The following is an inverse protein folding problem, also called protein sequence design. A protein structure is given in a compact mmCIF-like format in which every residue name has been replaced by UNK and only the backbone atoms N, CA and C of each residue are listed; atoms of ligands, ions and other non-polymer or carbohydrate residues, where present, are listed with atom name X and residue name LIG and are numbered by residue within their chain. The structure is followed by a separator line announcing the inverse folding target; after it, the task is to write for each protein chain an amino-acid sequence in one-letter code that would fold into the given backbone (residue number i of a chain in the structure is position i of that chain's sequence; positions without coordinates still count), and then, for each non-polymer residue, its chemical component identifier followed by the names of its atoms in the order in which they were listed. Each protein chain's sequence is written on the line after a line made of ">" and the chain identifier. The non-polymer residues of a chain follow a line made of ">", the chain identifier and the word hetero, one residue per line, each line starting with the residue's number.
data_IF_848785798751
#
_entry.id   IF_848785798751
#
_cell.length_a   1.000
_cell.length_b   1.000
_cell.length_c   1.000
_cell.angle_alpha   90.00
_cell.angle_beta   90.00
_cell.angle_gamma   90.00
#
_symmetry.space_group_name_H-M   'P 1'
#
loop_
_entity.id
_entity.type
_entity.pdbx_description
1 polymer ?
#
# COMPACT_ATOMS: atom_id res chain seq x y z
N UNK A 1 5.00 12.03 -13.41
CA UNK A 1 5.39 11.18 -12.10
C UNK A 1 4.52 9.42 -12.48
N UNK A 2 5.67 8.96 -11.72
CA UNK A 2 5.22 7.52 -12.30
C UNK A 2 4.04 6.28 -11.05
N UNK A 3 4.64 6.95 -9.95
CA UNK A 3 3.79 5.82 -8.78
C UNK A 3 3.31 6.94 -8.14
N UNK A 4 2.26 7.09 -7.22
CA UNK A 4 2.01 7.81 -6.02
C UNK A 4 1.57 6.70 -4.96
N UNK A 5 2.01 7.01 -4.20
CA UNK A 5 2.28 6.40 -3.07
C UNK A 5 1.18 6.58 -1.97
N UNK A 6 0.12 5.75 -2.00
CA UNK A 6 -1.25 6.22 -1.05
C UNK A 6 -0.73 5.52 0.51
N UNK A 7 -0.69 6.26 1.56
CA UNK A 7 -1.12 5.61 2.86
C UNK A 7 -1.97 6.06 3.68
N UNK A 8 -3.05 5.37 3.82
CA UNK A 8 -4.44 5.93 4.83
C UNK A 8 -3.46 5.78 6.09
N UNK A 9 -3.68 6.58 7.46
CA UNK A 9 -3.04 6.63 8.55
C UNK A 9 -4.18 6.64 9.68
N UNK A 10 -4.23 6.42 10.79
CA UNK A 10 -4.94 6.05 12.03
C UNK A 10 -3.90 5.74 12.89
N UNK A 11 -3.34 6.74 13.81
CA UNK A 11 -3.14 6.70 14.92
C UNK A 11 -1.67 6.08 15.28
N UNK A 12 -1.00 5.51 13.83
CA UNK A 12 -0.03 5.03 13.87
C UNK A 12 1.77 5.94 13.47
N UNK A 13 2.11 7.32 14.03
CA UNK A 13 2.94 8.09 13.75
C UNK A 13 4.32 6.94 13.44
N UNK A 14 4.25 6.65 14.58
CA UNK A 14 5.61 5.55 14.93
C UNK A 14 5.85 4.64 13.29
N UNK A 15 5.16 3.94 13.08
CA UNK A 15 4.55 3.06 11.96
C UNK A 15 5.00 3.77 10.42
N UNK A 16 4.40 5.40 10.56
CA UNK A 16 4.69 5.92 9.26
C UNK A 16 6.42 6.77 9.10
N UNK A 17 6.77 6.94 10.58
CA UNK A 17 8.03 6.93 10.38
C UNK A 17 8.57 5.82 9.90
N UNK A 18 8.77 4.53 9.82
CA UNK A 18 9.27 3.53 9.59
C UNK A 18 9.46 3.28 7.71
N UNK A 19 7.91 3.23 7.62
CA UNK A 19 7.47 3.83 5.93
C UNK A 19 8.28 4.68 5.46
N UNK A 20 8.40 5.54 5.59
CA UNK A 20 8.97 7.31 5.27
C UNK A 20 9.98 6.82 5.43
N UNK A 21 11.12 6.18 6.22
CA UNK A 21 12.73 5.69 5.78
C UNK A 21 12.67 4.86 5.04
N UNK A 22 12.16 3.84 5.03
CA UNK A 22 12.12 2.84 3.72
C UNK A 22 11.67 3.21 2.64
N UNK A 23 11.08 4.68 2.09
CA UNK A 23 10.61 5.31 0.92
C UNK A 23 11.90 5.80 0.38
N UNK A 24 12.82 6.63 1.65
CA UNK A 24 13.84 7.31 1.10
C UNK A 24 14.65 6.99 0.87
N UNK A 25 14.78 5.27 0.79
CA UNK A 25 16.08 4.46 1.07
C UNK A 25 15.66 3.83 -0.59
N UNK A 26 14.83 3.86 -1.14
CA UNK A 26 14.37 3.75 -2.81
C UNK A 26 15.04 4.11 -3.53
N UNK A 27 15.86 3.44 -4.57
CA UNK A 27 16.82 3.76 -5.67
C UNK A 27 15.92 4.28 -6.76
N UNK A 28 14.40 3.89 -7.60
CA UNK A 28 13.89 4.92 -8.04
C UNK A 28 13.32 6.09 -7.41
N UNK A 29 13.19 7.01 -8.09
CA UNK A 29 12.90 8.44 -7.60
C UNK A 29 11.35 9.13 -8.18
N UNK A 30 11.08 8.11 -9.47
CA UNK A 30 9.84 9.10 -9.83
C UNK A 30 8.34 8.69 -9.18
N UNK A 31 8.53 9.24 -8.11
CA UNK A 31 7.27 8.98 -7.16
C UNK A 31 7.04 9.89 -6.61
N UNK A 32 5.65 10.04 -5.63
CA UNK A 32 5.30 11.44 -4.82
C UNK A 32 4.42 10.40 -3.66
N UNK A 33 4.42 10.62 -2.09
CA UNK A 33 4.03 9.94 -1.08
C UNK A 33 3.00 11.39 -0.61
N UNK A 34 1.41 9.89 -0.68
CA UNK A 34 0.12 11.07 -0.35
C UNK A 34 -0.26 10.02 0.78
N UNK A 35 -0.08 11.20 1.92
CA UNK A 35 -0.05 10.64 3.41
C UNK A 35 -1.61 11.07 3.74
N UNK A 36 -2.74 10.22 3.99
CA UNK A 36 -4.26 10.83 4.52
C UNK A 36 -4.07 10.19 5.92
N UNK A 37 -4.22 11.58 6.99
CA UNK A 37 -4.74 10.76 8.46
C UNK A 37 -6.40 10.91 8.26
N UNK A 38 -6.90 10.20 8.64
CA UNK A 38 -8.07 9.45 9.36
C UNK A 38 -8.95 9.80 10.32
N UNK A 39 -8.95 10.88 10.95
CA UNK A 39 -9.54 11.17 12.01
C UNK A 39 -8.19 10.73 13.16
N UNK A 40 -6.94 10.70 13.36
CA UNK A 40 -6.27 10.75 14.19
C UNK A 40 -6.51 11.51 15.13
N UNK A 41 -6.37 11.31 17.14
CA UNK A 41 -6.25 11.61 18.05
C UNK A 41 -4.30 11.75 18.19
N UNK A 42 -4.01 10.84 17.28
CA UNK A 42 -2.26 11.39 17.77
C UNK A 42 -1.46 11.56 15.85
N UNK A 43 -1.86 12.53 15.32
CA UNK A 43 -1.41 12.59 14.02
C UNK A 43 -0.03 12.53 13.92
N UNK A 44 -0.14 11.75 12.48
CA UNK A 44 1.55 11.93 12.19
C UNK A 44 2.14 13.45 11.30
N UNK A 45 1.63 14.19 11.46
CA UNK A 45 2.35 15.19 10.73
C UNK A 45 3.88 15.62 11.55
N UNK A 46 3.89 15.99 11.98
CA UNK A 46 5.48 16.35 12.44
C UNK A 46 6.27 15.14 12.14
N UNK A 47 6.19 13.59 12.03
CA UNK A 47 6.79 12.67 11.41
C UNK A 47 6.95 13.06 10.26
N UNK A 48 5.52 13.44 9.28
CA UNK A 48 5.92 13.53 7.62
C UNK A 48 6.75 14.50 7.06
N UNK A 49 6.64 15.78 8.11
CA UNK A 49 7.37 16.95 7.98
C UNK A 49 8.97 17.03 8.18
N UNK A 50 9.45 15.94 8.51
CA UNK A 50 10.58 15.03 8.75
C UNK A 50 11.36 14.58 7.34
N UNK A 51 10.81 14.33 6.46
CA UNK A 51 10.76 13.75 5.04
C UNK A 51 10.55 14.50 4.05
N UNK A 52 9.87 15.87 4.14
CA UNK A 52 9.74 16.74 3.03
C UNK A 52 11.14 17.16 2.16
N UNK A 53 12.31 17.42 3.05
CA UNK A 53 13.15 17.86 2.09
C UNK A 53 13.69 16.53 1.20
N UNK A 54 13.31 15.36 1.41
CA UNK A 54 13.74 14.07 0.52
C UNK A 54 12.74 13.04 -0.20
N UNK A 55 11.64 13.77 -0.05
CA UNK A 55 10.44 13.39 -0.77
C UNK A 55 9.46 14.15 -1.31
N UNK A 56 8.97 13.91 -2.54
CA UNK A 56 7.51 14.64 -3.11
C UNK A 56 6.63 13.85 -1.75
N UNK A 57 6.26 14.68 -0.44
CA UNK A 57 5.14 14.40 0.29
C UNK A 57 3.88 15.45 0.01
N UNK A 58 2.85 14.91 0.15
CA UNK A 58 1.34 16.00 0.15
C UNK A 58 0.72 14.74 1.71
N UNK A 59 0.29 15.88 2.42
CA UNK A 59 -0.07 15.67 3.82
C UNK A 59 -1.02 16.15 3.61
N UNK A 60 -2.42 15.01 4.13
CA UNK A 60 -3.65 15.60 4.17
C UNK A 60 -4.66 15.07 5.57
N UNK A 61 -5.10 15.61 6.39
CA UNK A 61 -6.07 15.36 7.28
C UNK A 61 -7.84 15.52 6.98
N UNK A 62 -8.59 14.52 7.55
CA UNK A 62 -10.22 14.27 7.23
C UNK A 62 -10.74 14.44 8.72
N UNK A 63 -11.82 13.94 8.50
CA UNK A 63 -12.32 13.30 9.36
C UNK A 63 -12.19 11.81 9.42
N UNK A 64 -12.73 11.10 10.33
CA UNK A 64 -12.43 9.74 10.10
C UNK A 64 -14.01 9.15 9.46
N UNK A 65 -13.35 8.42 8.33
CA UNK A 65 -14.56 7.37 7.17
C UNK A 65 -14.16 5.96 6.96
N UNK A 66 -12.80 5.27 7.77
CA UNK A 66 -12.71 4.44 7.22
C UNK A 66 -11.16 4.38 6.27
N UNK A 67 -10.71 3.18 6.25
CA UNK A 67 -9.59 3.12 5.15
C UNK A 67 -9.95 3.10 3.72
N UNK A 68 -10.60 2.41 3.40
CA UNK A 68 -10.94 2.08 1.93
C UNK A 68 -11.11 4.16 1.39
N UNK A 69 -12.83 4.48 2.26
CA UNK A 69 -13.20 5.75 1.95
C UNK A 69 -11.11 7.33 1.90
N UNK A 70 -10.22 6.67 2.53
CA UNK A 70 -9.14 7.44 3.17
C UNK A 70 -8.31 7.01 1.98
N UNK A 71 -8.33 5.64 1.40
CA UNK A 71 -7.64 5.51 0.20
C UNK A 71 -8.18 5.96 -0.92
N UNK A 72 -9.12 6.38 -1.59
CA UNK A 72 -10.31 7.19 -2.63
C UNK A 72 -9.56 8.89 -2.25
N UNK A 73 -9.79 9.17 -1.05
CA UNK A 73 -9.47 10.35 -0.69
C UNK A 73 -7.58 10.99 -1.31
N UNK A 74 -6.83 9.71 -0.76
CA UNK A 74 -5.47 10.35 -1.43
C UNK A 74 -5.59 9.94 -3.13
N UNK A 75 -6.11 8.96 -3.74
CA UNK A 75 -5.80 8.65 -4.99
C UNK A 75 -6.48 9.69 -5.93
N UNK A 76 -7.56 10.53 -5.16
CA UNK A 76 -8.44 11.89 -5.89
C UNK A 76 -7.01 12.66 -5.89
N UNK A 77 -6.33 13.03 -4.95
CA UNK A 77 -5.48 14.30 -4.83
C UNK A 77 -4.01 13.54 -5.28
N UNK A 78 -4.23 12.48 -6.01
CA UNK A 78 -2.50 12.06 -6.48
C UNK A 78 -2.44 12.61 -8.08
N UNK A 79 -1.09 12.19 -8.21
CA UNK A 79 -1.08 12.39 -9.72
C UNK A 79 -0.28 11.18 -10.74
N UNK A 80 -0.12 10.57 -9.98
CA UNK A 80 1.07 9.05 -10.44
C UNK A 80 -0.03 8.41 -11.81
N UNK A 81 0.99 7.97 -12.60
CA UNK A 81 0.08 6.81 -13.52
C UNK A 81 -0.42 6.12 -13.01
N UNK A 82 0.50 5.27 -12.14
CA UNK A 82 -0.09 3.85 -10.92
C UNK A 82 -0.05 4.40 -9.58
N UNK A 83 -1.32 4.05 -8.81
CA UNK A 83 -1.55 3.75 -7.42
C UNK A 83 -0.93 3.04 -7.32
N UNK A 84 -0.13 3.33 -6.00
CA UNK A 84 0.57 1.87 -4.89
C UNK A 84 -0.29 2.66 -3.69
N UNK A 85 -0.91 1.27 -3.61
CA UNK A 85 -1.81 1.50 -2.20
C UNK A 85 -0.71 0.70 -0.99
N UNK A 86 -0.69 1.14 -0.03
CA UNK A 86 0.28 0.39 1.07
C UNK A 86 -0.52 1.16 2.41
N UNK A 87 -0.69 0.09 3.53
CA UNK A 87 -0.93 -0.13 4.62
C UNK A 87 0.75 0.69 5.60
N UNK A 88 0.38 1.49 6.58
CA UNK A 88 1.23 2.15 7.36
C UNK A 88 2.28 1.67 8.01
N UNK A 89 2.12 0.03 8.37
CA UNK A 89 2.95 -0.34 9.19
C UNK A 89 3.44 -1.40 8.11
N UNK A 90 4.05 -1.40 6.92
CA UNK A 90 4.99 -2.03 5.52
C UNK A 90 6.26 -1.07 5.93
N UNK A 91 7.47 -2.17 5.69
CA UNK A 91 8.82 -1.22 5.34
C UNK A 91 8.97 -2.14 3.97
N UNK A 92 9.41 -1.41 3.14
CA UNK A 92 9.59 -1.67 1.76
C UNK A 92 11.13 -1.95 1.30
N UNK A 93 11.75 -2.75 0.97
CA UNK A 93 12.85 -3.22 0.46
C UNK A 93 13.52 -1.71 -0.87
N UNK A 94 14.68 -1.58 -0.81
CA UNK A 94 15.84 -0.49 -1.68
C UNK A 94 15.04 -0.37 -2.73
N UNK A 95 14.97 -1.58 -3.00
CA UNK A 95 14.58 -1.62 -4.77
C UNK A 95 13.16 -2.09 -5.17
N UNK A 96 12.17 -2.19 -4.29
CA UNK A 96 10.97 -2.36 -4.27
C UNK A 96 10.17 -1.90 -5.99
N UNK A 97 10.46 -0.28 -6.05
CA UNK A 97 10.17 0.17 -7.23
C UNK A 97 10.83 -0.30 -8.51
N UNK A 98 12.20 -0.66 -8.40
CA UNK A 98 12.88 -1.07 -9.94
C UNK A 98 12.34 -2.38 -10.03
N UNK A 99 12.00 -3.41 -8.83
CA UNK A 99 11.19 -4.69 -9.03
C UNK A 99 9.94 -4.61 -9.97
N UNK A 100 9.39 -3.46 -9.52
CA UNK A 100 7.75 -3.47 -10.08
C UNK A 100 7.96 -2.19 -11.67
N UNK A 101 9.19 -1.87 -11.81
CA UNK A 101 9.46 -1.47 -13.59
C UNK A 101 9.60 -2.84 -14.21
N UNK A 102 10.94 -3.86 -13.45
CA UNK A 102 11.30 -4.55 -14.39
C UNK A 102 9.95 -5.67 -14.85
N UNK A 103 9.44 -6.20 -13.89
CA UNK A 103 8.21 -6.88 -14.17
C UNK A 103 7.06 -6.05 -15.01
N UNK A 104 6.76 -4.73 -14.85
CA UNK A 104 5.83 -4.10 -15.89
C UNK A 104 6.55 -3.76 -17.19
N UNK A 105 7.83 -3.84 -17.22
CA UNK A 105 8.55 -4.46 -18.28
C UNK A 105 8.35 -5.26 -19.18
N UNK A 106 7.94 -6.09 -18.77
CA UNK A 106 8.30 -7.67 -19.05
C UNK A 106 6.97 -8.36 -19.14
N UNK A 107 5.90 -7.80 -18.69
CA UNK A 107 4.59 -8.10 -18.83
C UNK A 107 3.91 -7.22 -18.05
N UNK A 108 3.56 -6.10 -19.21
CA UNK A 108 2.23 -5.13 -18.28
C UNK A 108 1.24 -5.53 -17.93
N UNK A 109 0.66 -4.73 -16.63
CA UNK A 109 -0.54 -4.96 -15.75
C UNK A 109 -1.08 -3.86 -15.58
N UNK A 110 -2.46 -4.08 -15.47
CA UNK A 110 -3.18 -3.09 -14.91
C UNK A 110 -3.08 -2.80 -13.29
N UNK A 111 -3.60 -3.72 -12.67
CA UNK A 111 -3.11 -4.44 -11.08
C UNK A 111 -2.59 -5.27 -10.92
N UNK A 112 -1.61 -5.18 -9.87
CA UNK A 112 -0.38 -6.22 -9.25
C UNK A 112 -0.90 -5.83 -7.89
N UNK A 113 0.05 -6.68 -7.33
CA UNK A 113 0.31 -6.88 -5.66
C UNK A 113 1.54 -7.93 -5.57
N UNK A 114 2.56 -7.16 -4.48
CA UNK A 114 3.72 -8.05 -3.47
C UNK A 114 3.11 -8.99 -3.02
N UNK A 115 4.07 -9.95 -2.40
CA UNK A 115 3.82 -11.02 -1.33
C UNK A 115 4.50 -10.38 -0.28
N UNK A 116 3.52 -10.73 1.00
CA UNK A 116 4.10 -9.67 2.02
C UNK A 116 5.47 -11.18 3.06
N UNK A 117 6.24 -10.39 3.73
CA UNK A 117 6.89 -11.51 4.23
C UNK A 117 7.09 -10.34 6.03
N UNK A 118 7.33 -11.29 7.00
CA UNK A 118 7.90 -10.64 8.24
C UNK A 118 9.00 -9.95 7.84
N UNK A 119 9.46 -9.22 8.51
CA UNK A 119 10.53 -7.94 8.77
C UNK A 119 11.52 -9.02 9.54
N UNK A 120 13.24 -8.96 9.25
CA UNK A 120 13.99 -9.67 10.08
C UNK A 120 14.11 -9.19 12.12
N UNK A 121 13.87 -8.38 12.04
CA UNK A 121 13.21 -8.13 13.48
C UNK A 121 11.83 -8.22 14.07
N UNK A 122 11.36 -8.74 13.67
CA UNK A 122 10.05 -9.43 14.06
C UNK A 122 10.19 -10.51 15.07
N UNK A 123 9.64 -10.35 15.99
CA UNK A 123 9.56 -11.18 17.33
C UNK A 123 9.43 -12.66 17.08
N UNK A 124 9.52 -13.60 17.62
CA UNK A 124 9.45 -15.07 17.20
C UNK A 124 7.89 -15.39 17.13
N UNK A 125 6.94 -14.72 17.81
CA UNK A 125 5.39 -14.84 17.87
C UNK A 125 5.17 -14.33 16.70
N UNK A 126 5.59 -13.12 16.39
CA UNK A 126 4.86 -12.46 15.02
C UNK A 126 5.68 -13.40 13.63
N UNK A 127 6.45 -13.89 13.68
CA UNK A 127 7.12 -14.39 12.71
C UNK A 127 6.42 -16.19 12.48
N UNK A 128 5.95 -16.29 13.54
CA UNK A 128 5.54 -17.84 13.82
C UNK A 128 4.21 -17.49 13.33
N UNK A 129 3.30 -16.38 13.69
CA UNK A 129 2.02 -15.68 13.37
C UNK A 129 2.12 -15.37 11.72
N UNK A 130 3.34 -15.05 10.93
CA UNK A 130 3.22 -14.94 9.75
C UNK A 130 3.57 -16.19 9.24
N UNK A 131 4.59 -17.40 9.81
CA UNK A 131 4.59 -18.01 9.40
C UNK A 131 2.90 -18.70 8.86
N UNK A 132 2.10 -19.49 9.97
CA UNK A 132 0.88 -19.69 10.19
C UNK A 132 -0.20 -19.01 8.61
N UNK A 133 0.02 -17.48 8.54
CA UNK A 133 -0.43 -16.96 7.62
C UNK A 133 0.01 -17.13 5.80
N UNK A 134 1.17 -17.68 6.06
CA UNK A 134 1.94 -17.62 4.64
C UNK A 134 2.14 -19.47 4.24
N UNK A 135 2.20 -19.80 5.01
CA UNK A 135 2.28 -21.44 5.19
C UNK A 135 1.21 -22.11 4.37
N UNK A 136 1.43 -23.51 3.54
CA UNK A 136 0.97 -24.31 2.59
C UNK A 136 -0.48 -24.58 3.27
N UNK A 137 -0.26 -25.10 4.40
CA UNK A 137 -1.04 -25.83 5.12
C UNK A 137 -2.73 -25.03 5.73
N UNK A 138 -2.14 -23.49 5.49
CA UNK A 138 -2.76 -23.12 6.52
C UNK A 138 -3.85 -22.13 5.23
N UNK A 139 -3.04 -21.82 4.09
CA UNK A 139 -3.19 -20.77 3.18
C UNK A 139 -3.76 -21.51 1.59
N UNK A 140 -3.50 -22.73 1.24
CA UNK A 140 -2.76 -23.46 -0.04
C UNK A 140 -2.21 -23.06 -0.56
N UNK A 141 -1.13 -22.18 0.02
CA UNK A 141 0.24 -21.78 -0.99
C UNK A 141 -0.45 -20.40 -1.70
N UNK A 142 -1.44 -19.69 -1.18
CA UNK A 142 -1.71 -18.53 -1.82
C UNK A 142 -0.98 -17.26 -1.14
N UNK A 143 -0.41 -17.37 -0.08
CA UNK A 143 0.03 -16.36 0.56
C UNK A 143 1.57 -16.47 0.58
N UNK A 144 2.56 -17.77 -0.34
CA UNK A 144 3.73 -17.60 -0.47
C UNK A 144 4.24 -17.60 -1.91
N UNK A 145 3.42 -17.21 -2.87
CA UNK A 145 4.09 -16.88 -4.17
C UNK A 145 4.30 -18.15 -4.58
N UNK A 146 3.93 -19.18 -4.60
CA UNK A 146 4.27 -20.46 -4.69
C UNK A 146 3.48 -21.48 -5.61
N UNK A 147 2.68 -20.63 -6.40
CA UNK A 147 1.36 -21.12 -6.98
C UNK A 147 0.93 -20.35 -8.22
N UNK A 148 1.09 -20.25 -9.44
CA UNK A 148 0.37 -19.58 -9.84
C UNK A 148 -1.14 -19.29 -9.82
N UNK A 149 -1.70 -18.65 -9.56
CA UNK A 149 -3.54 -18.52 -9.32
C UNK A 149 -3.98 -18.14 -11.01
N UNK A 150 -5.03 -18.69 -11.34
CA UNK A 150 -6.07 -18.38 -12.48
C UNK A 150 -6.97 -16.80 -12.10
N UNK A 151 -6.80 -16.43 -10.71
CA UNK A 151 -7.19 -15.60 -10.48
C UNK A 151 -6.59 -14.84 -9.43
N UNK A 152 -5.61 -13.57 -9.93
CA UNK A 152 -5.09 -13.03 -8.65
C UNK A 152 -5.84 -11.58 -8.16
N UNK A 153 -6.08 -11.59 -6.61
CA UNK A 153 -6.67 -10.73 -6.57
C UNK A 153 -5.45 -10.05 -5.26
N UNK A 154 -5.51 -8.29 -5.77
CA UNK A 154 -4.39 -7.45 -4.84
C UNK A 154 -5.20 -7.13 -3.88
N UNK A 155 -4.13 -7.48 -2.84
CA UNK A 155 -4.32 -7.09 -1.13
C UNK A 155 -4.10 -5.45 -1.17
N UNK A 156 -5.32 -4.92 -0.15
CA UNK A 156 -4.85 -3.36 0.35
C UNK A 156 -3.69 -3.19 0.54
N UNK A 157 -3.03 -3.71 1.48
CA UNK A 157 -1.78 -3.41 2.13
C UNK A 157 -0.52 -3.53 1.44
N UNK A 158 -0.24 -3.73 0.05
CA UNK A 158 0.58 -3.89 -1.00
C UNK A 158 -0.13 -4.31 -2.36
N UNK A 159 -0.45 -2.96 -3.04
CA UNK A 159 -1.55 -3.20 -4.21
C UNK A 159 -0.65 -1.85 -5.16
N UNK A 160 -0.64 -2.57 -6.28
CA UNK A 160 -0.62 -1.39 -7.49
C UNK A 160 -1.76 -1.49 -8.36
N UNK A 161 -1.92 -0.48 -8.84
CA UNK A 161 -3.20 -0.23 -9.59
C UNK A 161 -3.21 0.65 -10.99
N UNK A 162 -3.26 0.76 -11.92
CA UNK A 162 -3.07 1.92 -13.28
C UNK A 162 -4.71 3.06 -12.78
N UNK A 163 -4.32 4.00 -12.69
CA UNK A 163 -5.08 5.39 -12.71
C UNK A 163 -6.58 5.11 -13.13
N UNK A 164 -6.25 4.72 -14.46
CA UNK A 164 -7.47 5.13 -15.30
C UNK A 164 -8.09 3.68 -15.22
N UNK A 165 -7.52 2.57 -14.49
CA UNK A 165 -8.22 1.50 -14.41
C UNK A 165 -9.05 1.43 -12.63
N UNK A 166 -8.24 2.23 -12.16
CA UNK A 166 -8.81 2.56 -10.71
C UNK A 166 -10.18 3.72 -10.52
N UNK A 167 -10.23 4.80 -11.79
CA UNK A 167 -11.32 5.41 -11.72
C UNK A 167 -12.43 5.33 -12.44
N UNK A 168 -12.16 3.89 -13.32
CA UNK A 168 -12.83 3.49 -14.22
C UNK A 168 -14.14 2.78 -12.97
N UNK A 169 -12.93 1.57 -12.48
CA UNK A 169 -13.83 0.82 -11.24
C UNK A 169 -14.90 1.57 -10.44
N UNK A 170 -14.28 2.72 -9.84
CA UNK A 170 -14.68 3.55 -8.97
C UNK A 170 -14.02 3.74 -7.59
N UNK A 171 -12.92 3.51 -7.43
CA UNK A 171 -12.10 3.00 -6.40
C UNK A 171 -12.72 2.26 -5.59
N UNK A 172 -12.39 2.46 -3.92
CA UNK A 172 -12.54 1.30 -2.71
C UNK A 172 -14.20 1.60 -2.97
N UNK A 173 -15.09 0.30 -2.34
CA UNK A 173 -16.29 0.25 -2.00
C UNK A 173 -16.78 1.35 -0.91
N UNK A 174 -18.13 1.82 -0.55
CA UNK A 174 -18.37 2.39 1.14
C UNK A 174 -18.68 1.39 1.60
N UNK A 175 -18.27 0.06 1.90
CA UNK A 175 -18.21 -1.01 2.85
C UNK A 175 -17.82 -0.87 4.18
N UNK A 176 -18.32 -0.81 5.11
CA UNK A 176 -17.85 -1.03 6.69
C UNK A 176 -16.72 -2.22 6.99
N UNK A 177 -17.26 -3.22 6.52
CA UNK A 177 -16.11 -4.53 6.28
C UNK A 177 -16.02 -5.15 4.82
N UNK A 178 -14.63 -5.95 4.41
CA UNK A 178 -14.77 -6.31 3.35
C UNK A 178 -14.01 -5.03 2.60
N UNK A 179 -14.10 -4.03 2.18
CA UNK A 179 -13.36 -2.68 1.84
C UNK A 179 -12.44 -3.01 1.28
N UNK A 180 -11.53 -4.21 1.19
CA UNK A 180 -10.41 -4.66 0.29
C UNK A 180 -10.78 -4.92 -1.05
N UNK A 181 -11.92 -4.52 -1.80
CA UNK A 181 -12.16 -4.79 -3.04
C UNK A 181 -12.61 -3.36 -3.50
N UNK A 182 -11.47 -3.44 -4.81
CA UNK A 182 -12.06 -2.17 -5.66
C UNK A 182 -13.44 -2.93 -6.59
N UNK A 183 -14.06 -1.56 -7.36
CA UNK A 183 -15.01 -2.09 -7.85
C UNK A 183 -16.24 -2.35 -7.00
N UNK A 184 -17.59 -2.33 -7.93
CA UNK A 184 -18.50 -2.79 -7.35
C UNK A 184 -18.70 -4.45 -7.60
N UNK A 185 -18.74 -5.32 -6.30
CA UNK A 185 -18.92 -6.62 -6.73
C UNK A 185 -20.15 -6.91 -7.30
N UNK A 186 -20.60 -7.55 -8.25
CA UNK A 186 -21.26 -8.40 -9.05
C UNK A 186 -21.77 -9.27 -8.40
N UNK A 187 -22.47 -9.39 -7.78
CA UNK A 187 -23.04 -10.72 -7.23
C UNK A 187 -23.65 -11.94 -8.63
#
# INVERSE_FOLDING_TARGET
>A
MRYSVIIPVYNRPDEVDELLQSLTAQYFKDFEVVVVEDGSSIPCKEVTDRYIDRLNIKYFSKPNSGPGQTRNYGAERSEGEYLIILDSDVILPERYFDAIEAELLASPADAFGGPDRAHDSFTDIQKAINYSMTSFFTTGGIRGGKKKMDKFYPRSFNMGVRRTVYETLGGFSKMRFGEDKIGRAHV
#
